data_IF_596667830905
#
_entry.id   IF_596667830905
#
_cell.length_a   1.000
_cell.length_b   1.000
_cell.length_c   1.000
_cell.angle_alpha   90.00
_cell.angle_beta   90.00
_cell.angle_gamma   90.00
#
_symmetry.space_group_name_H-M   'P 1'
#
loop_
_entity.id
_entity.type
_entity.pdbx_description
1 polymer ?
#
# COMPACT_ATOMS: atom_id res chain seq x y z
N UNK A 1 14.88 -18.96 6.10
CA UNK A 1 13.85 -17.67 5.40
C UNK A 1 13.83 -16.52 6.06
N UNK A 2 14.36 -15.33 5.57
CA UNK A 2 14.12 -14.27 5.61
C UNK A 2 13.15 -13.92 6.81
N UNK A 3 13.37 -13.57 7.66
CA UNK A 3 12.29 -12.96 8.65
C UNK A 3 10.56 -12.27 7.69
N UNK A 4 9.15 -12.46 8.25
CA UNK A 4 8.56 -12.24 7.35
C UNK A 4 8.68 -10.81 7.99
N UNK A 5 9.07 -9.84 7.07
CA UNK A 5 8.31 -8.42 7.06
C UNK A 5 6.50 -7.49 6.81
N UNK A 6 6.16 -6.50 7.24
CA UNK A 6 5.51 -6.07 7.00
C UNK A 6 5.31 -4.43 6.22
N UNK A 7 4.46 -4.03 5.46
CA UNK A 7 3.91 -2.89 5.09
C UNK A 7 2.79 -2.33 5.37
N UNK A 8 2.78 -0.92 6.06
CA UNK A 8 1.65 0.03 6.56
C UNK A 8 1.24 1.12 6.15
N UNK A 9 0.65 1.60 5.48
CA UNK A 9 0.40 3.07 5.21
C UNK A 9 -1.12 3.58 5.59
N UNK A 10 -1.59 4.56 5.42
CA UNK A 10 -2.99 5.39 5.36
C UNK A 10 -3.27 6.12 3.62
N UNK A 11 -4.65 5.57 3.68
CA UNK A 11 -5.44 6.65 2.04
C UNK A 11 -6.12 7.62 2.58
N UNK A 12 -5.49 9.16 2.50
CA UNK A 12 -6.50 10.12 2.89
C UNK A 12 -6.58 11.10 1.62
N UNK A 13 -7.65 11.65 1.98
CA UNK A 13 -7.66 13.77 0.96
C UNK A 13 -6.76 14.35 1.42
N UNK A 14 -6.60 15.13 0.60
CA UNK A 14 -5.78 16.32 0.66
C UNK A 14 -5.97 17.04 1.89
N UNK A 15 -6.68 16.40 2.49
CA UNK A 15 -7.17 17.32 4.02
C UNK A 15 -6.74 16.87 5.17
N UNK A 16 -6.60 15.53 4.82
CA UNK A 16 -5.68 14.39 5.43
C UNK A 16 -7.39 13.67 6.35
N UNK A 17 -8.46 13.71 5.51
CA UNK A 17 -9.79 12.57 5.82
C UNK A 17 -8.94 11.46 5.65
N UNK A 18 -9.47 9.94 6.48
CA UNK A 18 -9.35 8.72 6.38
C UNK A 18 -10.02 8.27 4.77
N UNK A 19 -9.64 7.91 3.96
CA UNK A 19 -10.61 7.32 2.85
C UNK A 19 -10.77 5.91 3.04
N UNK A 20 -11.98 5.01 3.71
CA UNK A 20 -12.34 4.18 3.32
C UNK A 20 -12.81 3.44 2.21
N UNK A 21 -12.01 1.91 2.17
CA UNK A 21 -13.10 0.89 1.16
C UNK A 21 -11.91 1.52 0.08
N UNK A 22 -11.06 2.13 -0.49
CA UNK A 22 -9.80 2.11 -1.24
C UNK A 22 -8.87 1.23 -1.57
N UNK A 23 -8.81 0.85 -2.11
CA UNK A 23 -8.03 -0.71 -2.86
C UNK A 23 -6.81 -0.54 -2.85
N UNK A 24 -5.99 -1.19 -1.87
CA UNK A 24 -4.25 -0.97 -2.29
C UNK A 24 -3.65 -2.68 -2.79
N UNK A 25 -3.11 -2.57 -3.94
CA UNK A 25 -2.63 -3.83 -4.29
C UNK A 25 -1.02 -3.70 -4.49
N UNK A 26 -0.87 -4.37 -3.65
CA UNK A 26 0.88 -4.92 -3.64
C UNK A 26 0.87 -6.36 -4.30
N UNK A 27 2.30 -5.97 -5.44
CA UNK A 27 2.96 -7.08 -6.45
C UNK A 27 4.22 -7.36 -5.39
N UNK A 28 4.93 -8.37 -5.25
CA UNK A 28 6.12 -8.82 -5.10
C UNK A 28 6.89 -8.99 -7.16
N UNK A 29 7.53 -8.19 -7.27
CA UNK A 29 8.24 -8.27 -8.33
C UNK A 29 8.91 -9.43 -8.60
N UNK A 30 9.75 -9.83 -7.78
CA UNK A 30 10.52 -10.65 -7.94
C UNK A 30 9.74 -12.38 -7.86
N UNK A 31 8.75 -12.29 -7.33
CA UNK A 31 7.80 -13.88 -7.47
C UNK A 31 6.62 -13.65 -8.26
N UNK A 32 6.23 -12.81 -8.50
CA UNK A 32 4.92 -12.21 -8.99
C UNK A 32 3.85 -12.90 -8.15
N UNK A 33 3.67 -12.66 -6.79
CA UNK A 33 2.77 -12.69 -5.58
C UNK A 33 1.63 -11.72 -5.78
N UNK A 34 1.01 -11.52 -5.63
CA UNK A 34 -0.28 -10.05 -5.36
C UNK A 34 -1.10 -10.43 -4.33
N UNK A 35 -1.07 -9.65 -3.13
CA UNK A 35 -1.99 -9.06 -2.39
C UNK A 35 -2.11 -8.05 -2.59
N UNK A 36 -3.64 -7.68 -1.91
CA UNK A 36 -4.57 -7.01 -1.46
C UNK A 36 -5.32 -6.54 -0.20
N UNK A 37 -5.40 -5.01 -0.35
CA UNK A 37 -5.69 -4.69 1.10
C UNK A 37 -6.43 -3.50 0.89
N UNK A 38 -7.81 -3.66 1.45
CA UNK A 38 -8.98 -2.36 1.54
C UNK A 38 -8.90 -1.81 2.73
N UNK A 39 -8.76 -0.40 2.56
CA UNK A 39 -8.82 0.68 3.75
C UNK A 39 -9.90 0.55 5.03
N UNK A 40 -9.73 0.95 5.97
CA UNK A 40 -10.24 1.54 7.32
C UNK A 40 -10.85 2.37 7.25
N UNK A 41 -12.40 2.37 8.27
CA UNK A 41 -12.75 3.87 8.38
C UNK A 41 -11.79 5.27 8.46
N UNK A 42 -10.61 4.96 8.80
CA UNK A 42 -9.42 6.09 8.88
C UNK A 42 -8.53 6.01 8.13
N UNK A 43 -8.44 5.34 7.17
CA UNK A 43 -7.65 5.29 5.76
C UNK A 43 -6.51 4.17 5.92
N UNK A 44 -6.21 3.43 7.25
CA UNK A 44 -5.34 2.57 7.51
C UNK A 44 -5.40 1.33 6.50
N UNK A 45 -4.12 0.41 6.27
CA UNK A 45 -3.93 -0.68 5.82
C UNK A 45 -2.52 -1.39 6.14
N UNK A 46 -2.45 -2.62 6.10
CA UNK A 46 -1.43 -3.16 6.26
C UNK A 46 -1.47 -4.36 5.10
N UNK A 47 -0.12 -5.17 4.75
CA UNK A 47 0.33 -6.10 4.41
C UNK A 47 1.21 -7.04 4.93
N UNK A 48 0.88 -7.97 5.97
CA UNK A 48 1.78 -8.93 6.62
C UNK A 48 2.30 -9.91 6.06
N UNK A 49 3.46 -10.78 6.34
CA UNK A 49 4.13 -11.99 5.61
C UNK A 49 4.79 -11.42 4.60
N UNK A 50 5.46 -10.92 4.19
CA UNK A 50 6.32 -10.29 3.16
C UNK A 50 7.75 -10.61 3.14
N UNK A 51 8.20 -10.61 1.88
CA UNK A 51 10.06 -11.62 2.22
C UNK A 51 10.73 -9.98 1.86
N UNK A 52 11.73 -10.24 3.43
CA UNK A 52 12.63 -8.83 2.58
C UNK A 52 13.66 -9.11 1.70
N UNK A 53 13.93 -7.50 1.38
CA UNK A 53 15.42 -7.91 0.08
C UNK A 53 14.43 -8.03 -1.24
N UNK A 54 13.04 -8.37 -1.18
CA UNK A 54 12.32 -8.40 -2.54
C UNK A 54 11.85 -6.93 -2.98
N UNK A 55 11.58 -7.09 -4.39
CA UNK A 55 11.42 -5.59 -5.05
C UNK A 55 9.56 -5.79 -5.13
N UNK A 56 9.33 -4.52 -4.71
CA UNK A 56 7.30 -4.38 -4.76
C UNK A 56 7.38 -3.08 -5.38
N UNK A 57 6.42 -3.26 -6.24
CA UNK A 57 5.29 -2.39 -6.83
C UNK A 57 3.83 -2.58 -5.96
N UNK A 58 3.80 -1.17 -5.79
CA UNK A 58 2.41 -0.79 -5.12
C UNK A 58 1.54 0.07 -5.94
N UNK A 59 -0.08 -0.22 -5.71
CA UNK A 59 -0.59 0.33 -6.37
C UNK A 59 -1.86 0.61 -5.79
N UNK A 60 -2.43 2.34 -5.81
CA UNK A 60 -3.69 2.18 -5.48
C UNK A 60 -4.84 2.57 -5.98
N UNK A 61 -6.39 2.15 -6.10
CA UNK A 61 -7.41 2.30 -6.79
C UNK A 61 -8.53 2.80 -5.93
N UNK A 62 -9.40 3.42 -6.34
CA UNK A 62 -10.63 3.42 -5.83
C UNK A 62 -11.76 4.17 -7.33
N UNK A 63 -12.81 3.83 -7.26
CA UNK A 63 -14.17 4.22 -7.81
C UNK A 63 -14.31 5.65 -7.64
N UNK A 64 -13.69 5.69 -6.39
CA UNK A 64 -14.65 7.58 -6.25
C UNK A 64 -13.74 8.46 -6.03
N UNK A 65 -12.51 8.43 -6.10
CA UNK A 65 -11.32 8.85 -5.90
C UNK A 65 -9.92 8.64 -6.66
N UNK A 66 -10.38 10.01 -7.88
CA UNK A 66 -8.52 9.71 -8.67
C UNK A 66 -7.46 10.27 -7.63
N UNK A 67 -6.31 9.11 -8.34
CA UNK A 67 -5.09 9.47 -7.83
C UNK A 67 -3.89 9.44 -8.88
N UNK A 68 -3.27 10.84 -8.61
CA UNK A 68 -2.33 11.44 -9.53
C UNK A 68 -0.96 10.67 -9.28
N UNK A 69 -0.49 10.00 -8.38
CA UNK A 69 0.35 9.05 -7.87
C UNK A 69 0.09 8.17 -7.37
N UNK A 70 -0.67 7.12 -8.55
CA UNK A 70 -1.37 5.48 -7.81
C UNK A 70 -0.33 4.59 -7.87
N UNK A 71 0.95 5.17 -7.95
CA UNK A 71 2.19 3.99 -7.78
C UNK A 71 2.83 4.11 -7.24
N UNK A 72 3.73 3.11 -6.54
CA UNK A 72 5.10 2.97 -5.32
C UNK A 72 6.08 1.54 -5.99
N UNK A 73 6.96 1.79 -5.69
CA UNK A 73 8.00 0.60 -6.12
C UNK A 73 8.89 0.95 -5.57
N UNK A 74 9.70 -0.13 -5.00
CA UNK A 74 10.82 0.07 -3.85
C UNK A 74 11.52 -1.49 -3.11
N UNK A 75 12.29 -1.57 -3.05
CA UNK A 75 12.75 -2.85 -2.30
C UNK A 75 12.50 -2.89 -0.51
N UNK A 76 11.94 -3.74 -0.54
CA UNK A 76 11.38 -4.08 1.07
C UNK A 76 12.69 -4.68 1.92
N UNK A 77 13.60 -3.90 2.80
CA UNK A 77 14.47 -4.43 3.30
C UNK A 77 14.16 -4.74 5.11
N UNK A 78 12.89 -4.02 5.57
CA UNK A 78 12.83 -4.08 6.98
C UNK A 78 11.10 -3.73 6.58
N UNK A 79 10.64 -3.67 8.05
CA UNK A 79 9.60 -3.43 8.64
C UNK A 79 8.95 -1.52 7.76
N UNK A 80 7.97 -1.43 6.34
CA UNK A 80 8.42 -0.22 6.53
C UNK A 80 6.37 0.54 6.37
N UNK A 81 6.49 1.51 7.44
CA UNK A 81 5.43 2.37 7.92
C UNK A 81 5.61 3.16 7.23
N UNK A 82 4.15 4.61 6.70
CA UNK A 82 3.88 5.58 6.19
C UNK A 82 3.84 5.30 4.54
N UNK A 83 3.64 4.44 4.50
CA UNK A 83 3.31 4.13 2.90
C UNK A 83 2.23 4.95 2.14
N UNK A 84 2.02 6.48 2.31
CA UNK A 84 0.80 6.58 2.16
C UNK A 84 0.64 6.87 0.72
N UNK A 85 -0.95 7.48 0.77
CA UNK A 85 -1.81 8.19 -0.85
C UNK A 85 -2.55 9.06 -0.38
N UNK A 86 -2.63 10.03 -1.47
CA UNK A 86 -3.24 11.19 -1.16
C UNK A 86 -4.12 11.15 -2.83
N UNK A 87 -5.30 11.09 -2.65
CA UNK A 87 -6.33 11.21 -3.59
C UNK A 87 -5.87 13.09 -4.11
N UNK A 88 -6.31 13.14 -5.22
CA UNK A 88 -6.33 13.99 -6.21
C UNK A 88 -7.15 15.32 -5.89
N UNK A 89 -8.01 14.89 -5.38
CA UNK A 89 -9.53 15.87 -4.43
C UNK A 89 -9.58 14.91 -3.18
#
# INVERSE_FOLDING_TARGET
>A
RPAPVSISGRVTDPFGTGLRGVTVTLIDVTTGEIKTASTNSFGYYTFSDLTANDFYRMTVSSKRYPFRSPIRSFTLNDDLAGMDFVSAE
#
